data_IF_564091855470
#
_entry.id   IF_564091855470
#
_cell.length_a   1.000
_cell.length_b   1.000
_cell.length_c   1.000
_cell.angle_alpha   90.00
_cell.angle_beta   90.00
_cell.angle_gamma   90.00
#
_symmetry.space_group_name_H-M   'P 1'
#
loop_
_entity.id
_entity.type
_entity.pdbx_description
1 polymer ?
#
# COMPACT_ATOMS: atom_id res chain seq x y z
N UNK A 1 -55.14 -14.21 -61.43
CA UNK A 1 -54.27 -13.45 -60.45
C UNK A 1 -54.15 -14.05 -59.37
N UNK A 2 -53.69 -15.13 -58.13
CA UNK A 2 -53.46 -15.47 -56.97
C UNK A 2 -53.00 -15.01 -55.99
N UNK A 3 -52.92 -14.23 -55.05
CA UNK A 3 -52.19 -14.55 -53.96
C UNK A 3 -52.54 -13.36 -52.56
N UNK A 4 -53.63 -14.23 -51.75
CA UNK A 4 -53.47 -13.27 -50.25
C UNK A 4 -52.14 -13.03 -49.47
N UNK A 5 -51.43 -12.55 -49.29
CA UNK A 5 -50.41 -12.91 -48.12
C UNK A 5 -51.44 -12.13 -46.77
N UNK A 6 -51.69 -13.22 -46.50
CA UNK A 6 -51.33 -13.36 -44.55
C UNK A 6 -50.41 -13.77 -43.99
N UNK A 7 -49.89 -12.69 -43.02
CA UNK A 7 -48.93 -13.46 -41.59
C UNK A 7 -48.99 -12.04 -40.90
N UNK A 8 -50.27 -11.86 -39.96
CA UNK A 8 -49.38 -11.25 -38.90
C UNK A 8 -47.68 -12.02 -38.18
N UNK A 9 -47.07 -11.64 -37.42
CA UNK A 9 -45.76 -12.44 -37.19
C UNK A 9 -45.82 -10.89 -35.70
N UNK A 10 -45.89 -11.03 -34.51
CA UNK A 10 -45.58 -10.90 -33.31
C UNK A 10 -44.05 -11.05 -33.35
N UNK A 11 -43.07 -10.07 -32.78
CA UNK A 11 -41.43 -10.22 -32.30
C UNK A 11 -41.47 -9.29 -31.27
N UNK A 12 -41.68 -9.83 -30.16
CA UNK A 12 -41.05 -9.59 -28.72
C UNK A 12 -40.33 -8.45 -28.54
N UNK A 13 -40.63 -7.35 -28.54
CA UNK A 13 -38.78 -6.31 -28.64
C UNK A 13 -38.56 -6.46 -27.11
N UNK A 14 -37.10 -7.12 -27.19
CA UNK A 14 -36.18 -7.40 -25.59
C UNK A 14 -35.97 -5.81 -25.23
N UNK A 15 -36.43 -5.93 -24.05
CA UNK A 15 -36.48 -5.57 -22.77
C UNK A 15 -34.70 -5.87 -21.77
N UNK A 16 -33.74 -5.20 -22.72
CA UNK A 16 -32.93 -5.32 -22.14
C UNK A 16 -32.40 -4.11 -20.48
N UNK A 17 -33.42 -4.39 -19.93
CA UNK A 17 -32.95 -3.07 -18.82
C UNK A 17 -31.59 -3.26 -18.37
N UNK A 18 -30.78 -2.50 -18.57
CA UNK A 18 -29.17 -2.18 -18.08
C UNK A 18 -29.21 -2.70 -16.28
N UNK A 19 -28.48 -3.11 -16.52
CA UNK A 19 -27.44 -3.54 -15.05
C UNK A 19 -26.47 -2.35 -15.21
N UNK A 20 -26.96 -1.15 -14.62
CA UNK A 20 -25.74 -0.13 -14.47
C UNK A 20 -25.24 -0.68 -12.94
N UNK A 21 -24.09 -1.67 -13.00
CA UNK A 21 -24.01 -2.08 -11.71
C UNK A 21 -22.93 -0.93 -11.39
N UNK A 22 -23.13 -0.02 -9.97
CA UNK A 22 -22.07 0.45 -9.34
C UNK A 22 -20.71 0.02 -9.12
N UNK A 23 -20.36 0.71 -9.56
CA UNK A 23 -18.20 -0.11 -9.68
C UNK A 23 -18.09 1.13 -8.47
N UNK A 24 -18.02 0.12 -7.62
CA UNK A 24 -17.29 0.44 -6.27
C UNK A 24 -15.98 1.38 -6.44
N UNK A 25 -15.28 2.40 -6.46
CA UNK A 25 -14.16 3.01 -6.20
C UNK A 25 -13.25 2.15 -5.72
N UNK A 26 -12.42 1.68 -6.61
CA UNK A 26 -11.19 0.77 -7.01
C UNK A 26 -10.52 1.62 -5.87
N UNK A 27 -10.44 1.50 -4.42
CA UNK A 27 -9.21 1.99 -4.05
C UNK A 27 -7.90 1.45 -3.94
N UNK A 28 -6.97 2.50 -4.05
CA UNK A 28 -5.70 1.92 -5.06
C UNK A 28 -4.51 2.62 -4.03
N UNK A 29 -4.94 2.34 -2.88
CA UNK A 29 -4.07 2.34 -1.62
C UNK A 29 -2.71 1.76 -1.66
N UNK A 30 -1.45 1.93 -0.96
CA UNK A 30 -0.55 1.03 -0.20
C UNK A 30 -1.10 0.81 1.38
N UNK A 31 -1.32 -0.03 1.53
CA UNK A 31 -1.46 -1.11 3.08
C UNK A 31 -1.06 -1.42 4.07
N UNK A 32 -1.23 -1.54 5.28
CA UNK A 32 0.03 -2.54 6.22
C UNK A 32 -1.19 -3.58 6.77
N UNK A 33 -1.12 -4.64 6.77
CA UNK A 33 -1.55 -5.75 8.14
C UNK A 33 -0.58 -5.92 8.84
N UNK A 34 -0.67 -5.75 10.30
CA UNK A 34 0.17 -5.98 11.26
C UNK A 34 -0.83 -7.08 11.70
N UNK A 35 -0.10 -8.48 11.29
CA UNK A 35 -0.30 -10.02 11.80
C UNK A 35 0.60 -10.30 13.31
N UNK A 36 1.06 -9.64 13.79
CA UNK A 36 1.34 -10.13 15.39
C UNK A 36 0.70 -9.75 15.92
N UNK A 37 1.02 -9.88 17.48
CA UNK A 37 0.03 -9.93 18.92
C UNK A 37 0.53 -8.31 19.46
N UNK A 38 1.33 -7.91 18.75
CA UNK A 38 1.80 -6.62 19.36
C UNK A 38 1.63 -4.96 18.78
N UNK A 39 1.66 -4.10 19.36
CA UNK A 39 1.27 -2.85 18.52
C UNK A 39 2.45 -2.71 17.83
N UNK A 40 2.84 -1.81 16.37
CA UNK A 40 3.48 -1.62 15.58
C UNK A 40 3.63 -0.37 14.88
N UNK A 41 4.92 0.49 15.37
CA UNK A 41 4.90 1.87 15.31
C UNK A 41 5.57 1.40 13.62
N UNK A 42 5.31 2.04 12.59
CA UNK A 42 5.70 2.13 10.82
C UNK A 42 5.83 3.48 10.37
N UNK A 43 7.17 3.45 9.63
CA UNK A 43 7.72 4.40 8.85
C UNK A 43 7.72 4.14 7.21
N UNK A 44 7.46 4.85 6.14
CA UNK A 44 7.71 4.19 5.17
C UNK A 44 8.61 5.49 4.48
N UNK A 45 9.13 4.85 3.41
CA UNK A 45 10.07 5.80 2.13
C UNK A 45 9.97 5.63 0.79
N UNK A 46 9.45 6.59 0.06
CA UNK A 46 9.21 6.10 -1.43
C UNK A 46 9.42 7.44 -2.54
N UNK A 47 9.62 7.51 -3.72
CA UNK A 47 10.36 8.46 -4.35
C UNK A 47 9.05 9.05 -5.13
N UNK A 48 9.35 10.01 -5.05
CA UNK A 48 8.00 11.11 -5.77
C UNK A 48 8.63 11.79 -7.17
N UNK A 49 7.85 12.43 -7.61
CA UNK A 49 8.27 13.77 -8.54
C UNK A 49 9.84 15.00 -8.37
N UNK A 50 9.47 14.69 -7.13
CA UNK A 50 10.59 15.55 -6.00
C UNK A 50 11.83 14.88 -5.59
N UNK A 51 11.89 13.80 -5.57
CA UNK A 51 12.93 12.86 -4.95
C UNK A 51 12.54 12.02 -3.55
N UNK A 52 12.88 11.74 -3.09
CA UNK A 52 13.02 10.87 -1.59
C UNK A 52 11.79 11.54 -0.99
N UNK A 53 10.88 11.18 0.23
CA UNK A 53 10.17 11.32 0.83
C UNK A 53 9.95 10.40 2.01
N UNK A 54 10.66 10.26 3.37
CA UNK A 54 10.40 9.57 4.37
C UNK A 54 8.88 10.18 5.34
N UNK A 55 7.92 9.24 5.54
CA UNK A 55 6.93 9.45 5.78
C UNK A 55 6.88 8.42 7.75
N UNK A 56 5.96 8.78 8.72
CA UNK A 56 6.01 8.35 9.69
C UNK A 56 5.27 9.11 10.62
N UNK A 57 4.72 8.60 12.32
CA UNK A 57 4.35 6.97 12.49
C UNK A 57 3.22 6.68 12.37
N UNK A 58 2.95 5.98 11.42
CA UNK A 58 1.67 4.57 11.73
C UNK A 58 1.24 4.12 13.39
N UNK A 59 0.51 4.08 14.12
CA UNK A 59 0.11 3.09 14.91
C UNK A 59 -0.65 2.11 14.62
N UNK A 60 -0.27 0.72 14.43
CA UNK A 60 -1.28 -0.03 13.86
C UNK A 60 -1.22 -0.88 15.26
N UNK A 61 -2.34 -1.84 15.33
CA UNK A 61 -3.22 -2.09 15.96
C UNK A 61 -2.82 -3.43 16.21
N UNK A 62 -2.47 -4.86 17.16
CA UNK A 62 -2.54 -5.75 16.66
C UNK A 62 -3.51 -6.95 16.14
N UNK A 63 -3.60 -7.37 14.72
CA UNK A 63 -3.97 -8.17 14.01
C UNK A 63 -4.92 -6.73 13.44
N UNK A 64 -4.71 -5.91 13.11
CA UNK A 64 -5.53 -4.65 12.36
C UNK A 64 -4.44 -4.45 10.91
N UNK A 65 -5.08 -3.31 9.97
CA UNK A 65 -4.70 -3.08 8.96
C UNK A 65 -4.65 -1.49 9.14
N UNK A 66 -3.92 -0.60 8.10
CA UNK A 66 -4.04 0.84 8.14
C UNK A 66 -3.43 1.12 6.87
N UNK A 67 -3.62 2.13 6.54
CA UNK A 67 -3.33 2.74 5.05
C UNK A 67 -2.31 3.81 5.29
N UNK A 68 -1.26 3.63 4.82
CA UNK A 68 -0.11 4.03 4.73
C UNK A 68 0.02 5.17 4.03
N UNK A 69 -0.39 5.38 2.78
CA UNK A 69 0.03 5.68 1.46
C UNK A 69 -1.78 5.77 0.93
N UNK A 70 -1.89 7.12 0.02
CA UNK A 70 -3.84 6.92 0.10
C UNK A 70 -3.31 7.25 -1.92
N UNK A 71 -3.86 6.30 -2.56
CA UNK A 71 -3.96 7.17 -4.39
C UNK A 71 -3.07 6.04 -4.67
N UNK A 72 -3.21 6.07 -5.65
CA UNK A 72 -2.66 5.28 -7.02
C UNK A 72 -0.97 5.36 -7.21
N UNK A 73 -0.30 4.14 -6.08
CA UNK A 73 1.08 3.67 -6.49
C UNK A 73 2.04 4.14 -7.72
N UNK A 74 2.43 5.56 -7.73
CA UNK A 74 3.75 5.68 -8.77
C UNK A 74 4.76 5.35 -8.61
N UNK A 75 5.20 4.51 -7.83
CA UNK A 75 6.60 3.91 -7.24
C UNK A 75 6.36 2.06 -7.61
N UNK A 76 7.52 1.22 -8.31
CA UNK A 76 7.58 -0.17 -8.17
C UNK A 76 7.93 -0.24 -6.46
N UNK A 77 8.73 0.38 -6.21
CA UNK A 77 9.36 -0.13 -4.49
C UNK A 77 8.68 0.93 -3.85
N UNK A 78 9.03 0.53 -2.55
CA UNK A 78 8.58 1.21 -1.43
C UNK A 78 9.53 0.73 -0.09
N UNK A 79 9.48 1.57 0.78
CA UNK A 79 10.82 1.34 1.52
C UNK A 79 10.22 1.25 2.85
N UNK A 80 10.36 0.17 3.93
CA UNK A 80 9.58 0.39 5.65
C UNK A 80 10.19 -0.21 6.51
N UNK A 81 10.17 0.67 7.42
CA UNK A 81 10.58 0.63 8.98
C UNK A 81 9.48 0.59 9.99
N UNK A 82 9.77 -0.45 10.56
CA UNK A 82 8.62 -1.24 11.58
C UNK A 82 9.25 -1.28 12.77
N UNK A 83 8.61 -0.82 14.04
CA UNK A 83 9.18 -0.99 15.30
C UNK A 83 7.55 -1.73 16.03
N UNK A 84 8.37 -3.01 17.22
CA UNK A 84 7.26 -3.77 17.71
C UNK A 84 7.63 -2.57 18.92
N UNK A 85 6.68 -1.99 19.51
CA UNK A 85 6.45 -0.85 20.66
C UNK A 85 6.19 -1.72 22.24
N UNK A 86 5.52 -3.13 22.15
CA UNK A 86 5.07 -3.77 22.91
C UNK A 86 6.09 -4.76 23.54
N UNK A 87 6.90 -5.46 22.63
CA UNK A 87 8.04 -6.20 22.76
C UNK A 87 9.40 -5.79 22.53
N UNK A 88 9.86 -5.08 22.09
CA UNK A 88 10.89 -4.57 21.20
C UNK A 88 11.24 -4.90 20.19
N UNK A 89 12.18 -4.20 19.34
CA UNK A 89 12.51 -5.12 18.23
C UNK A 89 12.28 -4.04 17.09
N UNK A 90 12.90 -4.50 15.41
CA UNK A 90 12.07 -3.92 15.01
C UNK A 90 12.70 -4.88 13.16
N UNK A 91 11.54 -4.08 12.10
CA UNK A 91 12.13 -4.96 11.00
C UNK A 91 12.22 -3.90 10.25
N UNK A 92 13.69 -3.95 9.76
CA UNK A 92 14.62 -3.07 9.09
C UNK A 92 15.43 -3.77 7.83
N UNK A 93 16.21 -2.82 7.52
CA UNK A 93 16.77 -3.22 6.39
C UNK A 93 17.99 -2.57 5.55
N UNK A 94 18.54 -2.38 4.48
CA UNK A 94 19.77 -2.21 4.28
C UNK A 94 19.57 -0.51 3.55
N UNK A 95 18.43 -0.16 3.32
CA UNK A 95 18.45 1.40 3.08
C UNK A 95 18.26 2.44 4.06
N UNK A 96 19.10 3.48 4.23
CA UNK A 96 19.34 3.77 5.09
C UNK A 96 18.46 5.39 4.86
N UNK A 97 17.34 5.63 5.29
CA UNK A 97 16.78 6.90 5.59
C UNK A 97 16.71 7.46 6.55
N UNK A 98 15.90 9.19 6.79
CA UNK A 98 15.69 9.79 7.80
C UNK A 98 14.48 9.53 8.22
N UNK A 99 14.66 9.55 9.49
CA UNK A 99 13.10 9.79 10.38
C UNK A 99 13.28 10.53 11.57
N UNK A 100 12.20 10.44 12.64
CA UNK A 100 12.07 11.14 13.71
C UNK A 100 11.53 10.43 14.74
N UNK A 101 11.64 11.05 16.23
CA UNK A 101 10.80 10.12 17.10
C UNK A 101 9.24 11.15 17.38
N UNK A 102 8.47 11.38 16.44
CA UNK A 102 7.17 12.07 16.23
C UNK A 102 7.29 12.28 15.06
N UNK A 103 5.48 11.97 14.64
CA UNK A 103 4.92 12.49 13.67
C UNK A 103 6.13 13.41 12.44
N UNK A 104 5.97 12.73 11.67
CA UNK A 104 6.75 13.17 10.45
C UNK A 104 6.75 13.11 8.64
N UNK A 105 6.92 13.73 8.20
CA UNK A 105 7.70 14.18 6.72
C UNK A 105 8.42 14.47 6.45
N UNK A 106 9.43 14.06 5.84
CA UNK A 106 11.13 14.38 5.34
C UNK A 106 11.34 14.40 4.11
N UNK A 107 11.46 15.08 3.07
CA UNK A 107 12.49 15.50 1.65
C UNK A 107 14.09 15.02 1.72
N UNK A 108 14.03 14.09 0.90
CA UNK A 108 15.56 13.91 0.94
C UNK A 108 16.37 13.06 2.01
N UNK A 109 17.38 12.30 1.72
CA UNK A 109 17.90 11.17 3.03
C UNK A 109 19.09 10.94 2.71
N UNK A 110 19.46 12.54 2.22
CA UNK A 110 20.79 12.59 2.79
C UNK A 110 20.74 13.39 3.99
N UNK A 111 22.08 13.55 4.90
CA UNK A 111 22.49 14.38 5.82
C UNK A 111 21.92 14.38 7.12
N UNK A 112 20.68 13.32 7.32
CA UNK A 112 19.77 12.93 8.07
C UNK A 112 20.28 13.68 9.74
N UNK A 113 21.41 13.15 10.15
CA UNK A 113 22.32 14.02 11.87
C UNK A 113 22.20 15.44 11.62
N UNK A 114 22.95 15.76 10.58
CA UNK A 114 23.50 17.15 10.41
C UNK A 114 22.02 18.33 9.86
N UNK A 115 21.07 17.38 9.57
CA UNK A 115 19.41 18.27 9.37
C UNK A 115 18.82 18.01 10.68
N UNK A 116 19.11 17.68 11.83
CA UNK A 116 18.32 16.65 13.03
C UNK A 116 17.68 15.81 13.32
N UNK A 117 17.72 14.80 11.80
CA UNK A 117 16.89 13.96 12.59
C UNK A 117 17.55 12.59 11.96
N UNK A 118 17.56 11.66 12.50
CA UNK A 118 17.84 9.96 13.02
C UNK A 118 17.74 9.43 11.54
N UNK A 119 18.68 7.85 11.55
CA UNK A 119 19.12 7.27 10.60
C UNK A 119 18.70 5.97 10.98
N UNK A 120 17.64 5.72 10.08
CA UNK A 120 16.66 4.19 10.91
C UNK A 120 17.07 3.43 8.84
N UNK A 121 17.30 2.44 9.22
CA UNK A 121 17.35 1.02 8.05
C UNK A 121 15.73 0.64 7.80
N UNK A 122 15.22 0.52 6.57
CA UNK A 122 14.50 0.18 5.75
C UNK A 122 14.21 -0.52 5.15
N UNK A 123 13.31 -1.62 4.94
CA UNK A 123 13.35 -3.02 3.97
C UNK A 123 12.34 -2.79 2.99
N UNK A 124 12.75 -3.50 1.62
CA UNK A 124 12.29 -3.20 0.23
C UNK A 124 11.34 -3.90 -0.16
N UNK A 125 10.09 -3.07 -0.35
CA UNK A 125 8.62 -3.73 -0.84
C UNK A 125 9.13 -3.71 -2.00
N UNK A 126 8.73 -4.91 -2.81
CA UNK A 126 8.79 -4.63 -4.35
C UNK A 126 7.04 -4.63 -4.83
N UNK A 127 6.46 -3.57 -5.11
CA UNK A 127 5.14 -3.53 -5.49
C UNK A 127 4.61 -4.32 -6.88
N UNK A 128 5.50 -4.63 -8.10
CA UNK A 128 5.31 -4.87 -9.05
C UNK A 128 4.61 -4.14 -10.14
N UNK A 129 4.49 -2.59 -9.69
CA UNK A 129 4.15 -1.64 -10.49
C UNK A 129 2.90 -1.89 -10.36
N UNK A 130 2.09 -2.70 -9.17
CA UNK A 130 0.78 -2.70 -8.59
C UNK A 130 0.29 -1.12 -8.78
N UNK A 131 -0.99 -0.91 -8.75
CA UNK A 131 -1.65 0.46 -8.25
C UNK A 131 -2.24 0.81 -7.12
N UNK A 132 -2.06 -0.34 -6.35
CA UNK A 132 -2.14 -1.29 -4.90
C UNK A 132 -1.74 -2.14 -4.50
N UNK A 133 -1.26 -1.73 -3.42
CA UNK A 133 -0.46 -2.87 -2.33
C UNK A 133 -0.80 -2.82 -1.18
N UNK A 134 -0.77 -4.33 -0.33
CA UNK A 134 -1.01 -4.69 0.62
C UNK A 134 0.57 -5.48 1.49
N UNK A 135 1.11 -5.02 1.98
CA UNK A 135 2.39 -5.39 3.18
C UNK A 135 1.27 -6.41 4.22
N UNK A 136 1.94 -7.57 4.43
CA UNK A 136 1.74 -8.72 5.77
C UNK A 136 2.75 -8.21 6.51
N UNK A 137 2.71 -7.84 7.89
CA UNK A 137 3.67 -7.55 8.28
C UNK A 137 3.52 -8.62 9.57
N UNK A 138 4.31 -9.81 9.35
CA UNK A 138 4.16 -10.87 10.17
C UNK A 138 5.23 -10.78 11.55
N UNK A 139 5.46 -11.87 12.55
CA UNK A 139 6.38 -11.82 13.65
C UNK A 139 7.82 -12.02 13.26
N UNK A 140 8.27 -11.70 12.42
CA UNK A 140 9.88 -11.56 12.01
C UNK A 140 10.64 -11.66 13.22
N UNK A 141 11.49 -13.01 13.05
CA UNK A 141 12.51 -13.26 14.35
C UNK A 141 13.68 -12.31 13.21
N UNK A 142 14.36 -11.32 14.39
CA UNK A 142 15.26 -10.21 13.57
C UNK A 142 15.97 -11.06 13.17
N UNK A 143 16.07 -10.57 11.79
CA UNK A 143 17.07 -10.86 10.78
C UNK A 143 16.64 -12.31 9.47
N UNK A 144 15.72 -12.01 9.42
CA UNK A 144 15.40 -12.79 7.79
C UNK A 144 15.26 -12.28 6.89
N UNK A 145 16.73 -12.35 6.37
CA UNK A 145 16.34 -11.80 4.80
C UNK A 145 15.36 -12.43 3.82
N UNK A 146 14.63 -11.94 3.20
CA UNK A 146 13.11 -12.31 1.95
C UNK A 146 13.67 -13.27 1.45
N UNK A 147 13.59 -14.48 1.56
CA UNK A 147 13.86 -15.70 0.21
C UNK A 147 14.03 -14.96 -0.99
N UNK A 148 15.13 -14.81 -1.74
CA UNK A 148 15.09 -14.09 -3.31
C UNK A 148 14.63 -14.92 -3.81
N UNK A 149 13.49 -14.75 -4.74
CA UNK A 149 12.92 -15.59 -6.01
C UNK A 149 14.11 -15.71 -7.41
#
# INVERSE_FOLDING_TARGET
MTSRFDRSLLRLGLLLAGLLGSAAPALADLRMCNTTGSRVGVAIGYRDGQGWVTEGWWNIAPRGCETLLRGTLAARFYYVHAIDYDKGGEWTGKSIMCTRNKEFTIRGIEDCLARGYDRSGFFEVDTGEQKSWTIQLTDSTPGATPPRQ
#
